data_IF_370204117186
#
_entry.id   IF_370204117186
#
_cell.length_a   1.000
_cell.length_b   1.000
_cell.length_c   1.000
_cell.angle_alpha   90.00
_cell.angle_beta   90.00
_cell.angle_gamma   90.00
#
_symmetry.space_group_name_H-M   'P 1'
#
loop_
_entity.id
_entity.type
_entity.pdbx_description
1 polymer ?
#
# COMPACT_ATOMS: atom_id res chain seq x y z
N UNK A 1 -9.16 54.52 54.92
CA UNK A 1 -9.25 53.55 53.94
C UNK A 1 -8.97 52.06 54.63
N UNK A 2 -9.49 51.18 55.14
CA UNK A 2 -8.51 49.33 55.66
C UNK A 2 -7.79 49.15 54.27
N UNK A 3 -7.03 48.58 54.20
CA UNK A 3 -5.83 47.84 53.34
C UNK A 3 -6.85 46.33 53.36
N UNK A 4 -7.18 45.48 52.57
CA UNK A 4 -7.63 44.27 52.98
C UNK A 4 -6.30 44.03 52.69
N UNK A 5 -5.89 42.37 53.61
CA UNK A 5 -5.15 41.85 53.67
C UNK A 5 -4.99 41.04 51.84
N UNK A 6 -3.72 40.90 51.68
CA UNK A 6 -3.38 40.23 50.13
C UNK A 6 -3.44 39.21 50.52
N UNK A 7 -4.26 37.91 50.82
CA UNK A 7 -4.18 36.64 50.73
C UNK A 7 -3.00 36.10 49.85
N UNK A 8 -2.35 35.16 50.31
CA UNK A 8 -1.42 34.71 49.40
C UNK A 8 -1.05 33.42 49.46
N UNK A 9 -1.28 32.71 47.96
CA UNK A 9 -1.25 31.08 47.88
C UNK A 9 -0.06 30.23 47.34
N UNK A 10 0.00 29.22 48.15
CA UNK A 10 1.54 28.91 47.85
C UNK A 10 1.00 27.93 46.56
N UNK A 11 2.10 28.37 45.63
CA UNK A 11 2.23 27.14 44.58
C UNK A 11 2.77 25.53 44.67
N UNK A 12 1.71 24.68 44.37
CA UNK A 12 2.44 23.22 44.86
C UNK A 12 3.35 22.78 43.89
N UNK A 13 3.60 23.68 42.81
CA UNK A 13 4.98 23.37 41.67
C UNK A 13 6.21 24.24 42.22
N UNK A 14 6.58 25.41 42.52
CA UNK A 14 7.27 26.32 42.75
C UNK A 14 7.76 26.76 44.07
N UNK A 15 6.36 26.34 45.31
CA UNK A 15 6.57 26.22 46.86
C UNK A 15 6.84 27.64 46.86
N UNK A 16 6.54 28.94 46.01
CA UNK A 16 6.47 29.85 46.41
C UNK A 16 5.07 30.79 46.71
N UNK A 17 4.88 31.51 48.06
CA UNK A 17 3.57 32.61 47.37
C UNK A 17 3.45 33.32 46.42
N UNK A 18 2.35 33.27 46.51
CA UNK A 18 2.28 34.16 45.02
C UNK A 18 0.58 34.68 45.48
N UNK A 19 0.18 36.03 44.64
CA UNK A 19 -0.74 36.67 44.80
C UNK A 19 -1.72 35.85 44.37
N UNK A 20 -3.09 36.26 44.91
CA UNK A 20 -4.37 35.22 44.47
C UNK A 20 -5.16 36.07 42.78
N UNK A 21 -4.10 36.71 42.02
CA UNK A 21 -4.23 36.78 40.88
C UNK A 21 -3.45 36.23 39.91
N UNK A 22 -2.12 35.58 40.54
CA UNK A 22 -0.63 35.29 39.99
C UNK A 22 -0.95 33.46 40.33
N UNK A 23 -2.32 32.89 40.44
CA UNK A 23 -2.17 31.30 40.94
C UNK A 23 -3.75 31.29 40.05
N UNK A 24 -3.73 29.83 40.01
CA UNK A 24 -4.67 29.27 39.48
C UNK A 24 -4.98 28.34 40.41
N UNK A 25 -6.52 27.73 40.31
CA UNK A 25 -6.52 26.45 40.96
C UNK A 25 -6.57 25.42 40.49
N UNK A 26 -5.87 24.23 41.20
CA UNK A 26 -5.74 22.92 40.21
C UNK A 26 -6.95 22.16 39.62
N UNK A 27 -8.21 22.40 40.05
CA UNK A 27 -8.88 21.61 39.68
C UNK A 27 -9.73 22.89 38.58
N UNK A 28 -8.80 23.96 37.41
CA UNK A 28 -9.08 24.83 36.38
C UNK A 28 -8.06 24.12 35.46
N UNK A 29 -6.98 23.77 35.76
CA UNK A 29 -6.11 23.05 35.02
C UNK A 29 -6.93 22.04 34.29
N UNK A 30 -6.51 21.67 32.59
CA UNK A 30 -6.87 21.29 32.08
C UNK A 30 -6.44 19.35 32.05
N UNK A 31 -6.79 18.36 31.89
CA UNK A 31 -7.01 17.10 32.28
C UNK A 31 -5.18 16.65 31.39
N UNK A 32 -5.42 16.95 30.61
CA UNK A 32 -3.69 16.71 29.59
C UNK A 32 -3.01 16.96 30.50
N UNK A 33 -2.73 18.25 30.65
CA UNK A 33 -2.04 19.08 31.86
C UNK A 33 -1.87 18.49 33.09
N UNK A 34 -2.82 18.14 33.42
CA UNK A 34 -2.79 17.36 35.34
C UNK A 34 -2.17 16.14 35.06
N UNK A 35 -2.13 14.96 34.08
CA UNK A 35 -1.68 14.36 33.63
C UNK A 35 0.21 14.13 33.86
N UNK A 36 0.40 15.15 33.02
CA UNK A 36 1.99 15.38 32.49
C UNK A 36 2.52 16.11 33.98
N UNK A 37 1.75 16.97 34.48
CA UNK A 37 2.18 16.90 35.96
C UNK A 37 2.52 16.45 37.19
N UNK A 38 1.13 15.79 37.07
CA UNK A 38 1.63 14.62 37.89
C UNK A 38 2.27 13.31 37.81
N UNK A 39 2.96 13.36 36.26
CA UNK A 39 4.20 12.20 35.73
C UNK A 39 5.27 13.20 36.46
N UNK A 40 5.33 13.81 36.68
CA UNK A 40 6.48 14.68 36.55
C UNK A 40 6.30 15.49 38.27
N UNK A 41 5.24 15.74 39.04
CA UNK A 41 5.51 15.74 40.16
C UNK A 41 4.16 15.06 41.50
N UNK A 42 4.37 14.05 41.49
CA UNK A 42 3.53 13.09 42.17
C UNK A 42 2.34 13.62 43.40
N UNK A 43 3.48 14.68 43.93
CA UNK A 43 2.80 15.70 45.14
C UNK A 43 1.53 16.47 44.75
N UNK A 44 1.75 16.78 43.92
CA UNK A 44 0.84 17.89 42.97
C UNK A 44 -1.07 17.41 43.18
N UNK A 45 -1.75 18.14 43.81
CA UNK A 45 -3.12 17.92 43.72
C UNK A 45 -3.82 18.87 43.01
N UNK A 46 -4.93 18.33 42.44
CA UNK A 46 -5.90 19.19 42.27
C UNK A 46 -6.79 20.49 42.97
N UNK A 47 -6.65 19.62 44.29
CA UNK A 47 -7.55 20.79 44.97
C UNK A 47 -6.38 21.58 45.42
N UNK A 48 -4.69 22.34 45.23
CA UNK A 48 -4.11 22.92 45.30
C UNK A 48 -4.13 24.27 43.88
N UNK A 49 -3.05 25.00 44.62
CA UNK A 49 -2.75 26.03 43.42
C UNK A 49 -1.31 26.02 42.95
N UNK A 50 -1.50 26.63 41.30
CA UNK A 50 -0.35 26.60 40.26
C UNK A 50 0.00 28.01 39.85
N UNK A 51 1.27 28.17 40.23
CA UNK A 51 1.24 29.75 39.41
C UNK A 51 1.35 29.78 37.47
N UNK A 52 1.21 30.77 37.23
CA UNK A 52 0.43 31.25 35.69
C UNK A 52 1.71 30.87 34.82
N UNK A 53 2.93 31.04 35.74
CA UNK A 53 4.53 30.77 35.14
C UNK A 53 4.71 29.78 34.91
N UNK A 54 4.69 28.64 35.97
CA UNK A 54 4.65 27.19 36.06
C UNK A 54 3.84 26.17 35.28
N UNK A 55 2.33 26.68 35.09
CA UNK A 55 1.75 25.98 34.08
C UNK A 55 1.48 26.90 32.53
N UNK A 56 2.39 28.18 32.11
CA UNK A 56 2.88 28.20 31.08
C UNK A 56 4.02 27.28 30.56
N UNK A 57 5.26 26.72 31.55
CA UNK A 57 5.98 26.31 30.96
C UNK A 57 5.37 24.79 30.62
N UNK A 58 4.61 24.41 31.47
CA UNK A 58 4.15 22.83 31.40
C UNK A 58 2.94 23.03 29.90
N UNK A 59 2.82 24.02 29.85
CA UNK A 59 2.01 24.40 28.34
C UNK A 59 2.86 24.17 27.31
N UNK A 60 3.69 24.69 27.02
CA UNK A 60 5.14 24.92 26.64
C UNK A 60 5.70 23.68 26.10
N UNK A 61 6.13 23.00 27.43
CA UNK A 61 6.32 21.72 26.90
C UNK A 61 5.75 20.27 26.69
N UNK A 62 4.89 20.38 27.14
CA UNK A 62 3.22 19.98 26.12
C UNK A 62 3.27 19.55 25.25
N UNK A 63 2.86 20.95 24.25
CA UNK A 63 2.86 20.98 22.74
C UNK A 63 4.15 20.59 22.18
N UNK A 64 5.71 21.21 22.92
CA UNK A 64 6.35 20.55 22.18
C UNK A 64 6.77 18.56 22.40
N UNK A 65 6.22 18.36 23.18
CA UNK A 65 6.32 16.57 22.99
C UNK A 65 5.29 15.81 22.42
N UNK A 66 3.97 16.62 22.00
CA UNK A 66 3.15 16.26 21.29
C UNK A 66 3.61 15.92 19.61
N UNK A 67 4.23 17.02 19.33
CA UNK A 67 4.87 17.43 18.03
C UNK A 67 5.74 16.27 17.78
N UNK A 68 6.69 16.26 18.53
CA UNK A 68 7.71 15.33 18.23
C UNK A 68 7.65 13.86 18.23
N UNK A 69 6.19 13.63 18.92
CA UNK A 69 5.81 12.09 18.60
C UNK A 69 4.88 12.30 17.15
N UNK A 70 4.45 13.05 17.01
CA UNK A 70 3.86 12.84 15.52
C UNK A 70 4.66 12.96 14.20
N UNK A 71 6.00 12.65 14.40
CA UNK A 71 6.52 13.01 13.18
C UNK A 71 7.26 11.66 13.47
N UNK A 72 7.57 11.71 14.84
CA UNK A 72 8.31 9.80 14.60
C UNK A 72 6.84 8.50 14.05
N UNK A 73 6.11 9.14 14.48
CA UNK A 73 4.85 7.88 13.56
C UNK A 73 4.55 7.56 12.14
N UNK A 74 4.93 9.03 11.46
CA UNK A 74 4.83 9.19 10.20
C UNK A 74 5.64 8.26 9.39
N UNK A 75 7.13 8.48 9.68
CA UNK A 75 8.37 7.45 9.64
C UNK A 75 7.99 5.63 9.51
N UNK A 76 7.63 5.17 10.07
CA UNK A 76 7.17 4.03 10.32
C UNK A 76 6.09 3.15 9.25
N UNK A 77 4.86 4.17 9.26
CA UNK A 77 4.03 3.78 8.03
C UNK A 77 4.55 3.84 6.52
N UNK A 78 5.37 4.44 6.10
CA UNK A 78 5.74 4.53 4.81
C UNK A 78 6.68 3.23 4.16
N UNK A 79 7.74 3.09 5.77
CA UNK A 79 8.06 1.62 5.58
C UNK A 79 7.51 0.57 5.10
N UNK A 80 6.26 0.20 6.06
CA UNK A 80 5.08 -0.52 5.86
C UNK A 80 4.47 -0.93 4.45
N UNK A 81 4.11 0.20 4.01
CA UNK A 81 3.93 0.57 2.68
C UNK A 81 4.32 0.22 1.73
N UNK A 82 5.77 0.53 2.01
CA UNK A 82 7.36 -0.15 0.81
C UNK A 82 7.17 -1.39 0.99
N UNK A 83 7.21 -1.93 2.21
CA UNK A 83 6.55 -3.55 1.87
C UNK A 83 5.93 -4.08 1.50
N UNK A 84 4.37 -4.03 2.17
CA UNK A 84 3.27 -4.43 1.14
C UNK A 84 3.36 -4.48 -0.23
N UNK A 85 3.82 -3.65 -0.97
CA UNK A 85 4.34 -3.49 -2.63
C UNK A 85 5.08 -4.82 -3.15
N UNK A 86 6.15 -4.68 -2.32
CA UNK A 86 7.17 -5.73 -2.97
C UNK A 86 6.53 -7.11 -2.72
N UNK A 87 5.81 -7.45 -1.70
CA UNK A 87 4.84 -8.55 -0.85
C UNK A 87 4.24 -9.35 -2.30
N UNK A 88 3.69 -7.64 -2.87
CA UNK A 88 2.16 -8.18 -4.05
C UNK A 88 3.25 -8.81 -5.61
N UNK A 89 4.55 -7.90 -5.42
CA UNK A 89 5.14 -8.48 -7.07
C UNK A 89 5.93 -9.91 -7.26
N UNK A 90 5.61 -10.45 -6.27
CA UNK A 90 5.81 -11.81 -5.69
C UNK A 90 5.00 -12.92 -5.94
N UNK A 91 3.72 -12.64 -5.64
CA UNK A 91 2.76 -13.23 -5.55
C UNK A 91 2.59 -13.52 -7.61
N UNK A 92 2.66 -12.27 -8.19
CA UNK A 92 2.14 -12.97 -9.62
C UNK A 92 2.79 -13.56 -10.19
N UNK A 93 4.49 -13.50 -10.34
CA UNK A 93 5.23 -14.34 -11.18
C UNK A 93 5.55 -15.96 -10.26
N UNK A 94 4.54 -16.33 -9.79
CA UNK A 94 4.57 -17.45 -9.24
C UNK A 94 3.51 -18.85 -9.72
N UNK A 95 2.24 -18.17 -9.87
CA UNK A 95 1.20 -19.07 -10.61
C UNK A 95 1.95 -19.04 -12.16
N UNK A 96 2.75 -18.57 -12.52
CA UNK A 96 3.20 -19.28 -14.03
C UNK A 96 3.97 -20.54 -13.93
N UNK A 97 5.05 -20.26 -13.03
CA UNK A 97 6.35 -21.53 -13.04
C UNK A 97 4.80 -22.80 -12.40
N UNK A 98 4.10 -22.17 -11.33
CA UNK A 98 3.04 -23.23 -10.99
C UNK A 98 2.73 -24.35 -11.74
N UNK A 99 2.34 -23.46 -12.94
CA UNK A 99 1.04 -23.66 -13.94
C UNK A 99 2.32 -24.93 -14.95
N UNK A 100 3.12 -24.62 -15.38
CA UNK A 100 4.30 -25.12 -15.88
C UNK A 100 4.83 -26.35 -15.53
N UNK A 101 4.35 -26.38 -14.55
CA UNK A 101 5.03 -27.51 -13.28
C UNK A 101 3.96 -28.83 -13.49
N UNK A 102 2.99 -28.54 -13.21
CA UNK A 102 1.91 -29.80 -13.74
C UNK A 102 1.68 -30.13 -15.05
N UNK A 103 2.59 -29.62 -15.87
CA UNK A 103 2.46 -29.75 -17.27
C UNK A 103 2.88 -31.32 -17.80
N UNK A 104 2.18 -32.51 -18.56
CA UNK A 104 2.38 -33.46 -18.97
C UNK A 104 3.25 -33.41 -19.78
N UNK A 105 3.70 -34.86 -20.02
CA UNK A 105 5.16 -34.59 -20.97
C UNK A 105 4.35 -34.82 -22.52
N UNK A 106 3.42 -35.20 -22.91
CA UNK A 106 2.56 -35.30 -23.93
C UNK A 106 1.80 -33.60 -24.39
N UNK A 107 1.38 -32.80 -22.81
CA UNK A 107 1.25 -31.77 -23.46
C UNK A 107 2.71 -30.87 -23.69
N UNK A 108 3.78 -30.78 -22.79
CA UNK A 108 5.18 -30.11 -23.49
C UNK A 108 5.57 -30.49 -24.79
N UNK A 109 5.47 -31.69 -25.44
CA UNK A 109 5.58 -32.45 -26.35
C UNK A 109 4.68 -31.30 -27.88
N UNK A 110 3.27 -31.36 -27.35
CA UNK A 110 2.04 -31.04 -28.03
C UNK A 110 2.48 -29.42 -28.24
N UNK A 111 2.86 -28.89 -27.19
CA UNK A 111 3.02 -27.33 -27.60
C UNK A 111 4.77 -26.85 -28.55
N UNK A 112 5.48 -27.49 -28.23
CA UNK A 112 6.76 -27.90 -28.87
C UNK A 112 6.30 -28.08 -30.46
N UNK A 113 5.55 -28.72 -30.78
CA UNK A 113 5.24 -29.11 -32.22
C UNK A 113 4.61 -28.38 -32.46
N UNK A 114 3.34 -27.74 -32.19
CA UNK A 114 2.74 -26.30 -32.62
C UNK A 114 3.49 -25.22 -32.49
N UNK A 115 4.40 -25.05 -31.75
CA UNK A 115 5.18 -23.86 -31.69
C UNK A 115 5.98 -23.88 -33.19
N UNK A 116 6.52 -25.06 -33.61
CA UNK A 116 7.13 -25.29 -34.43
C UNK A 116 6.67 -25.44 -36.12
N UNK A 117 5.05 -25.80 -36.04
CA UNK A 117 4.18 -26.13 -36.88
C UNK A 117 3.79 -24.35 -37.00
N UNK A 118 3.42 -23.61 -36.06
CA UNK A 118 3.22 -22.16 -36.36
C UNK A 118 4.30 -21.01 -36.84
N UNK A 119 5.52 -22.01 -37.27
CA UNK A 119 6.52 -20.52 -37.55
C UNK A 119 6.42 -20.45 -39.18
N UNK A 120 6.73 -19.18 -39.52
CA UNK A 120 6.72 -18.79 -40.65
C UNK A 120 8.18 -19.47 -41.46
N UNK A 121 9.33 -20.24 -40.57
CA UNK A 121 10.32 -20.63 -41.26
C UNK A 121 10.10 -21.99 -41.96
N UNK A 122 8.74 -22.78 -40.61
CA UNK A 122 8.61 -24.08 -41.28
C UNK A 122 7.68 -23.95 -42.65
N UNK A 123 6.80 -23.41 -42.08
CA UNK A 123 5.72 -22.96 -43.73
C UNK A 123 6.42 -22.48 -44.93
N UNK A 124 7.33 -21.82 -44.96
CA UNK A 124 7.87 -21.62 -46.47
C UNK A 124 8.43 -23.09 -46.79
N UNK A 125 9.73 -23.39 -45.62
CA UNK A 125 10.23 -24.93 -46.21
C UNK A 125 9.06 -25.61 -46.56
N UNK A 126 8.09 -25.90 -45.76
CA UNK A 126 7.17 -27.22 -46.40
C UNK A 126 6.50 -26.46 -47.47
N UNK A 127 6.52 -25.32 -48.07
CA UNK A 127 5.50 -24.76 -49.23
C UNK A 127 6.40 -25.38 -50.69
N UNK A 128 8.44 -24.74 -50.28
CA UNK A 128 9.25 -25.01 -51.29
C UNK A 128 9.37 -26.92 -51.40
N UNK A 129 9.48 -27.40 -50.57
CA UNK A 129 9.37 -28.81 -51.01
C UNK A 129 8.03 -29.23 -51.43
N UNK A 130 6.72 -28.79 -51.26
CA UNK A 130 6.05 -29.03 -52.27
C UNK A 130 5.86 -28.72 -53.37
N UNK A 131 5.93 -27.51 -53.78
CA UNK A 131 6.48 -27.40 -55.31
C UNK A 131 7.44 -28.22 -56.00
N UNK A 132 8.31 -28.15 -55.06
CA UNK A 132 9.81 -29.16 -55.35
C UNK A 132 9.31 -30.78 -55.91
N UNK A 133 8.47 -31.20 -55.24
CA UNK A 133 8.00 -32.69 -55.41
C UNK A 133 7.33 -32.85 -56.41
N UNK A 134 6.45 -31.78 -56.54
CA UNK A 134 5.27 -31.07 -57.93
C UNK A 134 6.34 -31.41 -59.08
N UNK A 135 7.44 -30.19 -59.09
CA UNK A 135 8.70 -29.99 -60.44
C UNK A 135 9.22 -31.17 -60.44
N UNK A 136 9.49 -32.32 -59.42
CA UNK A 136 10.23 -33.39 -59.86
C UNK A 136 9.31 -34.08 -60.73
N UNK A 137 8.37 -34.65 -60.00
CA UNK A 137 7.66 -35.76 -60.34
C UNK A 137 6.99 -35.26 -61.66
N UNK A 138 6.45 -33.68 -62.47
CA UNK A 138 6.01 -33.00 -63.41
C UNK A 138 7.40 -33.53 -65.05
N UNK A 139 8.52 -33.09 -64.07
CA UNK A 139 9.46 -33.40 -65.53
C UNK A 139 10.24 -34.86 -65.46
N UNK A 140 10.08 -35.79 -64.53
CA UNK A 140 10.35 -36.83 -64.83
C UNK A 140 8.90 -37.74 -65.32
N UNK A 141 7.45 -37.56 -65.24
CA UNK A 141 6.56 -37.95 -66.27
C UNK A 141 7.28 -38.06 -67.67
N UNK A 142 7.94 -37.47 -68.34
CA UNK A 142 8.64 -37.56 -69.33
C UNK A 142 9.47 -39.24 -69.23
N UNK A 143 9.75 -39.92 -68.42
CA UNK A 143 10.58 -40.86 -68.52
C UNK A 143 9.86 -42.27 -67.71
N UNK A 144 9.45 -41.96 -66.44
CA UNK A 144 9.29 -42.46 -65.50
C UNK A 144 8.58 -42.05 -64.28
N UNK A 145 7.24 -41.31 -63.70
CA UNK A 145 6.84 -40.85 -62.90
C UNK A 145 6.35 -41.60 -61.91
N UNK A 146 7.07 -41.22 -60.50
CA UNK A 146 7.20 -42.29 -58.93
C UNK A 146 5.28 -41.90 -58.69
N UNK A 147 5.18 -40.62 -58.69
CA UNK A 147 3.90 -40.02 -58.17
C UNK A 147 3.15 -39.13 -59.39
N UNK A 148 2.64 -39.74 -60.43
CA UNK A 148 1.59 -39.05 -61.21
C UNK A 148 0.59 -37.80 -61.19
N UNK A 149 0.76 -37.10 -61.87
CA UNK A 149 -1.06 -36.27 -61.66
C UNK A 149 -2.37 -37.36 -61.77
N UNK A 150 -2.88 -36.94 -60.32
CA UNK A 150 -3.39 -36.29 -59.56
C UNK A 150 -2.13 -36.09 -58.02
N UNK A 151 -1.15 -36.71 -58.21
CA UNK A 151 -0.31 -36.97 -57.16
C UNK A 151 -1.01 -37.68 -56.07
N UNK A 152 -1.36 -38.92 -55.70
CA UNK A 152 -2.32 -39.13 -54.91
C UNK A 152 -1.37 -39.83 -53.83
N UNK A 153 -0.22 -40.23 -53.69
CA UNK A 153 0.54 -40.07 -52.79
C UNK A 153 0.90 -39.14 -51.87
N UNK A 154 1.44 -38.22 -52.58
CA UNK A 154 1.25 -36.28 -51.78
C UNK A 154 -0.21 -36.34 -51.40
N UNK A 155 -1.43 -36.15 -51.91
CA UNK A 155 -2.67 -35.98 -51.15
C UNK A 155 -2.52 -36.86 -50.19
N UNK A 156 -2.68 -38.08 -49.96
CA UNK A 156 -2.21 -39.19 -48.68
C UNK A 156 -1.40 -38.27 -47.42
N UNK A 157 -0.01 -38.24 -47.75
CA UNK A 157 1.37 -37.91 -46.96
C UNK A 157 0.59 -36.43 -46.43
N UNK A 158 -0.03 -35.67 -46.94
CA UNK A 158 -0.76 -34.43 -46.52
C UNK A 158 -1.98 -34.36 -45.42
N UNK A 159 -2.42 -35.37 -46.32
CA UNK A 159 -3.86 -35.60 -45.45
C UNK A 159 -3.74 -36.14 -43.77
N UNK A 160 -2.57 -37.08 -43.72
CA UNK A 160 -1.76 -37.87 -42.67
C UNK A 160 -1.55 -36.67 -41.74
N UNK A 161 -0.88 -35.62 -42.22
CA UNK A 161 0.11 -34.58 -41.76
C UNK A 161 -1.19 -33.92 -41.03
N UNK A 162 -2.18 -33.77 -41.69
CA UNK A 162 -3.32 -33.05 -41.40
C UNK A 162 -3.69 -33.02 -40.07
N UNK A 163 -4.47 -34.45 -40.07
CA UNK A 163 -5.17 -35.47 -39.21
C UNK A 163 -4.39 -35.50 -38.06
N UNK A 164 -3.18 -35.58 -37.60
CA UNK A 164 -2.52 -35.27 -36.63
C UNK A 164 -1.93 -34.01 -36.21
N UNK A 165 -2.17 -32.97 -36.91
CA UNK A 165 -1.92 -31.58 -36.20
C UNK A 165 -3.12 -31.06 -36.27
N UNK A 166 -4.15 -31.20 -36.59
CA UNK A 166 -5.61 -30.55 -35.72
C UNK A 166 -6.02 -31.20 -34.18
N UNK A 167 -5.42 -32.23 -33.52
CA UNK A 167 -5.51 -32.72 -32.17
C UNK A 167 -4.40 -32.00 -31.57
N UNK A 168 -3.64 -31.98 -31.85
CA UNK A 168 -2.41 -31.55 -31.55
C UNK A 168 -2.07 -29.73 -31.15
N UNK A 169 -2.70 -29.34 -32.16
CA UNK A 169 -3.22 -27.47 -32.11
C UNK A 169 -4.08 -27.38 -31.17
N UNK A 170 -4.88 -28.38 -31.28
CA UNK A 170 -6.00 -28.25 -30.26
C UNK A 170 -6.27 -28.14 -28.76
N UNK A 171 -5.13 -29.09 -28.39
CA UNK A 171 -3.97 -29.93 -27.11
C UNK A 171 -3.42 -28.62 -26.32
N UNK A 172 -2.57 -27.53 -27.46
CA UNK A 172 -1.97 -26.43 -27.10
C UNK A 172 -2.50 -25.63 -26.92
N UNK A 173 -3.65 -25.43 -27.46
CA UNK A 173 -5.09 -24.70 -27.34
C UNK A 173 -5.65 -24.30 -25.88
N UNK A 174 -6.15 -25.73 -25.45
CA UNK A 174 -6.45 -25.79 -24.15
C UNK A 174 -5.68 -25.91 -23.43
N UNK A 175 -4.75 -26.01 -23.49
CA UNK A 175 -3.37 -25.48 -22.60
C UNK A 175 -3.35 -24.16 -22.68
N UNK A 176 -2.92 -23.39 -23.08
CA UNK A 176 -2.93 -22.14 -23.61
C UNK A 176 -4.48 -20.91 -22.85
N UNK A 177 -5.46 -21.29 -23.06
CA UNK A 177 -6.71 -21.19 -22.30
C UNK A 177 -6.85 -21.42 -20.97
N UNK A 178 -6.19 -22.64 -20.93
CA UNK A 178 -6.30 -23.06 -18.97
C UNK A 178 -5.22 -21.95 -18.28
N UNK A 179 -4.18 -21.92 -18.89
CA UNK A 179 -2.72 -21.30 -18.58
C UNK A 179 -3.71 -19.43 -18.42
N UNK A 180 -4.36 -18.89 -19.31
CA UNK A 180 -5.06 -17.90 -19.27
C UNK A 180 -6.35 -17.42 -18.47
N UNK A 181 -6.63 -18.58 -18.43
CA UNK A 181 -8.15 -18.56 -17.08
C UNK A 181 -7.45 -18.57 -15.82
N UNK A 182 -6.16 -18.95 -15.77
CA UNK A 182 -5.81 -19.30 -13.57
C UNK A 182 -5.40 -18.17 -14.16
N UNK A 183 -4.61 -17.12 -14.91
CA UNK A 183 -3.74 -16.08 -14.69
C UNK A 183 -5.35 -15.04 -14.35
N UNK A 184 -6.34 -14.89 -15.07
CA UNK A 184 -7.70 -14.04 -14.95
C UNK A 184 -7.96 -14.02 -13.77
N UNK A 185 -8.26 -15.44 -13.05
CA UNK A 185 -8.77 -15.52 -11.92
C UNK A 185 -7.85 -15.11 -10.43
N UNK A 186 -6.25 -15.42 -10.65
CA UNK A 186 -5.54 -14.68 -9.70
C UNK A 186 -5.19 -13.45 -9.97
N UNK A 187 -5.42 -12.29 -11.24
CA UNK A 187 -5.53 -11.48 -11.54
C UNK A 187 -6.50 -10.59 -10.43
N UNK A 188 -7.76 -11.09 -10.89
CA UNK A 188 -8.87 -10.78 -10.13
C UNK A 188 -8.86 -11.01 -8.69
N UNK A 189 -8.45 -12.05 -8.05
CA UNK A 189 -8.38 -12.17 -6.51
C UNK A 189 -7.50 -11.14 -6.03
N UNK A 190 -6.36 -10.84 -7.08
CA UNK A 190 -5.23 -9.80 -6.84
C UNK A 190 -5.96 -8.42 -6.33
N UNK A 191 -6.81 -8.38 -7.62
CA UNK A 191 -7.54 -6.78 -7.57
C UNK A 191 -8.71 -6.87 -6.44
N UNK A 192 -9.51 -7.52 -6.04
CA UNK A 192 -10.14 -7.87 -4.69
C UNK A 192 -9.49 -7.78 -3.38
N UNK A 193 -8.26 -8.30 -3.55
CA UNK A 193 -7.45 -8.54 -1.88
C UNK A 193 -6.64 -6.62 -2.28
N UNK A 194 -6.50 -6.32 -2.78
CA UNK A 194 -5.89 -4.38 -3.19
C UNK A 194 -7.09 -3.42 -3.40
N UNK A 195 -8.64 -3.89 -3.23
CA UNK A 195 -9.87 -2.96 -3.25
C UNK A 195 -9.60 -3.32 -1.74
N UNK A 196 -9.95 -4.25 -0.85
CA UNK A 196 -10.36 -4.63 0.48
C UNK A 196 -9.04 -3.78 1.12
N UNK A 197 -8.03 -3.79 0.95
CA UNK A 197 -6.79 -3.10 1.83
C UNK A 197 -6.73 -1.89 1.39
N UNK A 198 -6.51 -1.08 0.49
CA UNK A 198 -7.01 -0.04 -0.02
C UNK A 198 -8.14 0.96 1.15
N UNK A 199 -10.00 0.25 1.27
CA UNK A 199 -10.66 0.32 2.22
C UNK A 199 -10.09 -0.03 3.71
N UNK A 200 -9.48 -1.19 4.14
CA UNK A 200 -8.99 -0.98 5.16
C UNK A 200 -8.19 0.34 5.85
N UNK A 201 -7.26 0.22 4.63
CA UNK A 201 -6.41 1.65 4.70
C UNK A 201 -7.07 3.27 4.48
N UNK A 202 -8.32 3.49 4.04
CA UNK A 202 -8.96 4.44 4.12
C UNK A 202 -9.93 4.63 5.96
N UNK A 203 -10.56 3.49 6.13
CA UNK A 203 -10.90 3.04 7.31
C UNK A 203 -9.94 3.78 8.39
N UNK A 204 -8.36 3.44 8.29
CA UNK A 204 -7.38 3.63 9.33
C UNK A 204 -7.28 4.93 9.30
N UNK A 205 -7.19 5.76 8.03
CA UNK A 205 -6.79 7.01 7.86
C UNK A 205 -7.88 8.32 8.04
N UNK A 206 -9.12 7.48 7.69
CA UNK A 206 -10.19 8.54 8.83
C UNK A 206 -10.03 8.27 10.37
N UNK A 207 -9.90 6.98 10.72
CA UNK A 207 -9.28 7.22 12.36
C UNK A 207 -8.24 8.00 13.02
N UNK A 208 -7.85 8.08 12.05
CA UNK A 208 -5.79 8.90 12.22
C UNK A 208 -6.61 10.09 11.92
N UNK A 209 -6.88 10.86 10.82
CA UNK A 209 -7.34 12.34 10.76
C UNK A 209 -8.57 12.28 11.60
N UNK A 210 -9.41 11.78 12.43
CA UNK A 210 -10.15 12.01 13.49
C UNK A 210 -9.15 12.49 14.89
N UNK A 211 -8.16 11.02 14.99
CA UNK A 211 -7.47 11.68 16.16
C UNK A 211 -6.58 13.33 16.50
N UNK A 212 -5.95 13.20 14.79
CA UNK A 212 -5.39 14.38 14.74
C UNK A 212 -6.19 15.83 15.25
N UNK A 213 -7.52 15.68 14.49
CA UNK A 213 -8.60 16.93 14.33
C UNK A 213 -8.57 17.13 16.17
N UNK A 214 -8.96 16.03 16.89
CA UNK A 214 -8.95 16.40 18.33
C UNK A 214 -7.81 16.83 18.79
N UNK A 215 -6.13 16.56 18.78
CA UNK A 215 -4.95 17.18 18.87
C UNK A 215 -5.19 18.37 18.64
N UNK A 216 -5.38 18.41 17.44
CA UNK A 216 -5.08 20.34 16.86
C UNK A 216 -6.45 21.54 17.36
N UNK A 217 -6.98 20.54 17.98
CA UNK A 217 -8.64 21.83 18.62
C UNK A 217 -8.22 21.94 20.26
N UNK A 218 -7.53 20.71 20.84
CA UNK A 218 -6.18 20.73 21.81
C UNK A 218 -5.64 21.83 21.79
N UNK A 219 -4.87 21.80 20.95
CA UNK A 219 -3.52 22.83 20.92
C UNK A 219 -3.82 24.04 21.03
N UNK A 220 -4.82 24.40 20.06
CA UNK A 220 -5.73 25.33 19.98
C UNK A 220 -6.06 26.09 21.39
N UNK A 221 -7.03 25.07 21.97
CA UNK A 221 -7.21 25.73 23.25
C UNK A 221 -6.27 26.13 24.25
N UNK A 222 -5.45 25.25 24.15
CA UNK A 222 -4.07 25.83 25.26
C UNK A 222 -3.41 27.13 24.16
N UNK A 223 -3.18 27.42 22.84
CA UNK A 223 -2.94 28.85 22.55
C UNK A 223 -4.24 30.06 22.61
N UNK A 224 -5.19 29.53 22.79
CA UNK A 224 -6.16 30.62 23.23
C UNK A 224 -6.03 30.92 24.56
N UNK A 225 -5.61 30.00 25.87
CA UNK A 225 -5.85 30.33 27.09
C UNK A 225 -4.17 30.89 27.42
N UNK A 226 -3.37 31.04 26.45
CA UNK A 226 -2.27 31.57 27.17
C UNK A 226 -2.37 32.61 26.20
N UNK A 227 -2.88 32.91 25.07
CA UNK A 227 -3.17 34.30 24.63
C UNK A 227 -3.90 35.58 25.43
N UNK A 228 -4.94 34.59 26.34
CA UNK A 228 -5.63 35.35 27.34
C UNK A 228 -5.12 35.29 28.46
N UNK A 229 -3.92 34.46 29.06
CA UNK A 229 -3.29 35.45 29.91
C UNK A 229 -2.27 36.07 29.72
N UNK A 230 -1.36 36.13 28.61
CA UNK A 230 -0.88 37.49 28.02
C UNK A 230 -1.69 38.69 27.87
N UNK A 231 -2.67 38.71 27.37
CA UNK A 231 -3.61 39.51 27.25
C UNK A 231 -4.18 40.22 28.62
N UNK A 232 -4.34 39.37 29.38
CA UNK A 232 -4.50 39.73 31.42
C UNK A 232 -3.01 40.49 31.89
N UNK A 233 -2.01 40.24 31.21
CA UNK A 233 -1.05 40.52 31.33
C UNK A 233 -0.55 41.92 31.11
N UNK A 234 -1.45 42.63 29.99
CA UNK A 234 -1.43 43.79 29.54
C UNK A 234 -2.26 44.84 29.77
N UNK A 235 -2.18 45.26 31.36
CA UNK A 235 -2.65 46.68 31.31
C UNK A 235 -1.97 48.00 32.11
N UNK A 236 -1.80 48.90 31.52
CA UNK A 236 -1.27 50.24 32.62
C UNK A 236 0.56 50.28 32.18
N UNK A 237 0.92 50.31 31.01
CA UNK A 237 2.44 50.76 30.40
C UNK A 237 2.44 51.79 29.87
N UNK A 238 1.54 51.51 29.02
CA UNK A 238 1.27 52.95 27.56
C UNK A 238 0.03 53.74 28.56
N UNK A 239 0.09 54.53 29.44
CA UNK A 239 -0.93 55.20 29.96
C UNK A 239 -0.80 55.88 31.57
N UNK A 240 0.83 56.60 31.92
CA UNK A 240 1.54 56.89 32.67
C UNK A 240 2.06 58.42 32.16
#
# INVERSE_FOLDING_TARGET
MIRKPHELMICQICKEKKKLNEVLSGELVRPSLVEMIQKKYPDWSSEGFICRADLNRFRTDYIQNLVEKEMGELSTLELDVMRSMKDQELLSKNVNVEFDRTATIGERVADKVAEFGGSWGFITTFTVVIVGWIIMNSIVLFLRPFDPYPFILLNLVLSCVAAFQAPIIMMSQNRQEAKDRLRSEHDYQINLKAELEIRHLNEKLDHLLAQQWQRLVEIQQIQMDLMEELARKTPRELGG
#
